data_IF_875773549519
#
_entry.id   IF_875773549519
#
_cell.length_a   1.000
_cell.length_b   1.000
_cell.length_c   1.000
_cell.angle_alpha   90.00
_cell.angle_beta   90.00
_cell.angle_gamma   90.00
#
_symmetry.space_group_name_H-M   'P 1'
#
loop_
_entity.id
_entity.type
_entity.pdbx_description
1 polymer ?
#
# COMPACT_ATOMS: atom_id res chain seq x y z
N UNK A 1 -2.92 9.36 -31.29
CA UNK A 1 -3.90 10.49 -31.06
C UNK A 1 -2.94 10.43 -29.52
N UNK A 2 -2.53 11.62 -29.35
CA UNK A 2 -1.66 11.89 -27.47
C UNK A 2 -3.46 13.03 -27.99
N UNK A 3 -3.74 12.67 -26.62
CA UNK A 3 -4.97 13.64 -26.02
C UNK A 3 -3.72 14.11 -24.48
N UNK A 4 -3.63 15.14 -25.22
CA UNK A 4 -2.89 16.36 -24.00
C UNK A 4 -4.30 16.36 -23.27
N UNK A 5 -4.70 15.89 -22.32
CA UNK A 5 -5.74 16.82 -21.13
C UNK A 5 -4.93 17.88 -20.31
N UNK A 6 -6.28 18.73 -20.63
CA UNK A 6 -6.05 19.67 -19.37
C UNK A 6 -6.10 19.34 -17.70
N UNK A 7 -4.63 19.16 -17.50
CA UNK A 7 -4.53 18.58 -16.42
C UNK A 7 -5.54 19.24 -15.18
N UNK A 8 -5.57 20.91 -15.49
CA UNK A 8 -6.51 21.42 -13.84
C UNK A 8 -8.30 20.67 -14.25
N UNK A 9 -8.37 20.72 -15.70
CA UNK A 9 -9.73 20.03 -15.46
C UNK A 9 -10.00 18.66 -15.41
N UNK A 10 -8.59 17.66 -15.82
CA UNK A 10 -8.72 16.06 -14.89
C UNK A 10 -8.84 16.32 -13.87
N UNK A 11 -8.06 17.01 -13.04
CA UNK A 11 -8.03 17.15 -11.49
C UNK A 11 -9.16 17.15 -10.70
N UNK A 12 -9.80 18.49 -11.52
CA UNK A 12 -10.63 19.16 -11.02
C UNK A 12 -12.54 18.39 -10.96
N UNK A 13 -12.21 17.21 -12.39
CA UNK A 13 -13.66 16.76 -12.87
C UNK A 13 -13.57 15.31 -12.55
N UNK A 14 -12.59 14.79 -12.76
CA UNK A 14 -11.90 13.90 -12.03
C UNK A 14 -11.69 12.83 -10.84
N UNK A 15 -10.77 13.99 -10.29
CA UNK A 15 -10.24 13.13 -8.66
C UNK A 15 -11.31 14.36 -7.82
N UNK A 16 -10.83 15.90 -7.82
CA UNK A 16 -11.55 16.33 -6.68
C UNK A 16 -13.24 16.44 -6.87
N UNK A 17 -13.47 16.12 -7.99
CA UNK A 17 -15.05 15.87 -8.50
C UNK A 17 -15.44 14.63 -7.98
N UNK A 18 -14.84 13.72 -8.43
CA UNK A 18 -15.40 12.04 -8.41
C UNK A 18 -16.24 11.98 -9.70
N UNK A 19 -16.07 12.70 -10.50
CA UNK A 19 -17.44 12.87 -11.88
C UNK A 19 -17.41 11.24 -12.62
N UNK A 20 -16.47 10.48 -12.36
CA UNK A 20 -16.42 9.29 -12.84
C UNK A 20 -16.26 8.32 -12.13
N UNK A 21 -16.33 8.52 -10.71
CA UNK A 21 -16.10 7.51 -9.75
C UNK A 21 -17.05 6.44 -9.79
N UNK A 22 -18.10 6.23 -10.78
CA UNK A 22 -19.04 5.61 -10.43
C UNK A 22 -19.01 4.21 -11.84
N UNK A 23 -17.85 4.60 -12.26
CA UNK A 23 -17.04 3.15 -13.30
C UNK A 23 -16.25 2.39 -12.30
N UNK A 24 -15.57 3.07 -10.95
CA UNK A 24 -15.18 2.34 -10.30
C UNK A 24 -16.02 1.93 -8.63
N UNK A 25 -16.62 0.70 -8.92
CA UNK A 25 -17.54 0.57 -7.56
C UNK A 25 -17.10 -0.52 -7.15
N UNK A 26 -17.64 -1.01 -6.02
CA UNK A 26 -17.16 -2.33 -5.43
C UNK A 26 -15.98 -2.71 -5.10
N UNK A 27 -15.14 -2.29 -5.15
CA UNK A 27 -13.41 -2.02 -5.36
C UNK A 27 -13.03 -3.05 -4.25
N UNK A 28 -11.92 -4.46 -4.46
CA UNK A 28 -11.40 -4.44 -3.35
C UNK A 28 -10.44 -4.39 -2.88
N UNK A 29 -9.88 -3.33 -1.72
CA UNK A 29 -8.94 -2.47 -1.61
C UNK A 29 -7.80 -3.15 -0.80
N UNK A 30 -6.40 -3.00 -0.88
CA UNK A 30 -5.30 -3.77 0.25
C UNK A 30 -4.59 -2.53 0.59
N UNK A 31 -4.64 -2.21 1.73
CA UNK A 31 -3.78 -0.57 2.36
C UNK A 31 -2.96 -1.22 3.16
N UNK A 32 -1.94 -1.07 2.76
CA UNK A 32 -0.33 -1.88 3.25
C UNK A 32 0.21 -0.38 4.00
N UNK A 33 0.44 -0.62 5.27
CA UNK A 33 0.94 0.93 5.78
C UNK A 33 -0.32 2.08 6.08
N UNK A 34 -1.42 1.60 6.83
CA UNK A 34 -2.66 2.35 6.52
C UNK A 34 -2.79 3.75 7.54
N UNK A 35 -1.53 3.42 8.46
CA UNK A 35 -1.40 4.52 9.20
C UNK A 35 -2.73 4.82 10.14
N UNK A 36 -3.36 6.25 9.89
CA UNK A 36 -4.89 6.57 10.59
C UNK A 36 -6.15 6.23 9.62
N UNK A 37 -5.61 5.48 8.23
CA UNK A 37 -6.70 5.16 7.16
C UNK A 37 -7.42 6.10 6.40
N UNK A 38 -6.17 7.22 6.10
CA UNK A 38 -6.60 8.42 5.20
C UNK A 38 -7.06 7.83 3.68
N UNK A 39 -6.06 6.80 3.23
CA UNK A 39 -6.27 6.75 2.37
C UNK A 39 -7.87 5.31 2.31
N UNK A 40 -7.61 4.51 3.08
CA UNK A 40 -9.06 3.80 3.38
C UNK A 40 -10.24 4.11 3.65
N UNK A 41 -10.25 5.59 4.03
CA UNK A 41 -11.14 5.96 3.90
C UNK A 41 -11.93 7.22 3.14
N UNK A 42 -10.73 7.33 1.89
CA UNK A 42 -10.65 8.33 0.97
C UNK A 42 -11.48 7.54 -0.05
N UNK A 43 -10.99 6.28 -0.41
CA UNK A 43 -11.62 4.89 -0.92
C UNK A 43 -12.71 4.57 -0.73
N UNK A 44 -13.27 5.04 0.49
CA UNK A 44 -14.68 4.36 1.43
C UNK A 44 -15.94 4.31 0.58
N UNK A 45 -15.93 4.98 -0.25
CA UNK A 45 -17.48 5.24 -0.70
C UNK A 45 -17.80 4.28 -2.45
N UNK A 46 -16.45 3.87 -2.50
CA UNK A 46 -16.11 3.25 -3.73
C UNK A 46 -15.69 1.95 -3.66
N UNK A 47 -15.44 1.25 -2.63
CA UNK A 47 -14.94 0.15 -2.01
C UNK A 47 -16.06 -0.90 -1.42
N UNK A 48 -16.21 -2.00 -1.82
CA UNK A 48 -16.76 -2.77 -1.21
C UNK A 48 -16.60 -3.68 0.16
N UNK A 49 -15.14 -3.30 -0.11
CA UNK A 49 -14.02 -3.82 1.01
C UNK A 49 -13.07 -3.53 1.11
N UNK A 50 -12.13 -3.12 2.45
CA UNK A 50 -10.68 -2.55 2.33
C UNK A 50 -10.05 -3.44 3.73
N UNK A 51 -8.63 -3.52 3.61
CA UNK A 51 -8.35 -4.56 4.07
C UNK A 51 -7.00 -3.48 4.77
N UNK A 52 -6.95 -3.04 6.23
CA UNK A 52 -6.22 -1.99 6.18
C UNK A 52 -5.17 -2.58 6.99
N UNK A 53 -3.70 -2.67 6.84
CA UNK A 53 -2.82 -2.95 7.57
C UNK A 53 -1.74 -2.45 7.70
N UNK A 54 -1.34 -2.38 8.94
CA UNK A 54 -0.34 -1.90 9.66
C UNK A 54 0.52 -2.71 10.73
N UNK A 55 1.85 -2.24 11.03
CA UNK A 55 2.63 -3.53 12.02
C UNK A 55 2.55 -2.72 13.44
N UNK A 56 1.89 -1.83 13.63
CA UNK A 56 2.21 -0.69 14.70
C UNK A 56 1.08 -0.88 15.74
N UNK A 57 0.94 -1.50 16.48
CA UNK A 57 -0.21 -1.84 17.10
C UNK A 57 -1.02 -0.39 17.67
N UNK A 58 -0.68 0.29 17.93
CA UNK A 58 -1.04 1.77 18.62
C UNK A 58 -1.96 2.44 17.10
N UNK A 59 -1.60 2.02 16.00
CA UNK A 59 -2.11 2.35 14.75
C UNK A 59 -2.95 2.27 14.39
N UNK A 60 -3.03 0.53 14.52
CA UNK A 60 -4.43 -0.09 14.68
C UNK A 60 -5.23 -0.01 15.66
N UNK A 61 -5.00 0.34 16.36
CA UNK A 61 -5.93 0.67 17.50
C UNK A 61 -6.78 2.15 17.55
N UNK A 62 -5.60 3.01 17.20
CA UNK A 62 -6.54 4.27 16.72
C UNK A 62 -7.19 4.08 15.57
N UNK A 63 -7.04 3.62 14.47
CA UNK A 63 -7.91 3.24 13.32
C UNK A 63 -9.44 2.44 13.89
N UNK A 64 -9.54 1.45 14.74
CA UNK A 64 -10.04 0.60 15.36
C UNK A 64 -11.05 1.49 15.90
N UNK A 65 -10.79 2.33 17.27
CA UNK A 65 -11.81 3.49 17.60
C UNK A 65 -12.21 4.52 16.67
N UNK A 66 -11.41 5.02 15.73
CA UNK A 66 -12.27 5.48 14.72
C UNK A 66 -13.29 4.88 13.94
N UNK A 67 -13.10 4.12 13.50
CA UNK A 67 -13.88 2.80 12.70
C UNK A 67 -15.54 2.50 13.67
N UNK A 68 -15.28 2.01 14.61
CA UNK A 68 -16.37 1.93 15.78
C UNK A 68 -17.07 3.10 16.03
N UNK A 69 -16.59 4.08 16.66
CA UNK A 69 -16.86 5.10 16.75
C UNK A 69 -18.01 6.08 15.72
N UNK A 70 -17.36 5.85 13.96
CA UNK A 70 -18.19 5.95 13.25
C UNK A 70 -19.30 4.71 12.02
N UNK A 71 -19.43 3.84 13.17
CA UNK A 71 -19.80 2.62 12.44
C UNK A 71 -19.10 2.00 11.11
N UNK A 72 -18.17 2.25 10.52
CA UNK A 72 -17.58 1.71 9.76
C UNK A 72 -17.52 0.45 9.71
N UNK A 73 -18.28 -0.24 8.43
CA UNK A 73 -18.44 -1.90 8.87
C UNK A 73 -17.32 -2.51 7.49
N UNK A 74 -17.00 -1.33 6.06
CA UNK A 74 -16.15 -2.32 5.33
C UNK A 74 -14.94 -2.37 5.81
N UNK A 75 -14.38 -1.94 6.53
CA UNK A 75 -12.83 -1.72 6.79
C UNK A 75 -12.51 -2.49 7.58
N UNK A 76 -11.86 -3.54 7.15
CA UNK A 76 -10.89 -4.51 8.37
C UNK A 76 -9.58 -4.45 8.43
N UNK A 77 -9.23 -4.56 10.37
CA UNK A 77 -7.61 -3.52 10.27
C UNK A 77 -6.79 -5.21 10.80
N UNK A 78 -5.48 -4.97 10.20
CA UNK A 78 -4.56 -5.82 10.92
C UNK A 78 -3.08 -5.63 11.35
N UNK A 79 -3.06 -5.75 12.52
CA UNK A 79 -1.61 -6.06 13.30
C UNK A 79 -0.49 -6.55 12.28
N UNK A 80 0.24 -6.48 11.62
CA UNK A 80 1.08 -7.20 11.40
C UNK A 80 2.03 -6.34 10.03
N UNK A 81 3.02 -6.77 9.95
CA UNK A 81 3.97 -6.29 8.85
C UNK A 81 3.57 -7.31 7.87
N UNK A 82 3.67 -6.63 6.24
CA UNK A 82 3.33 -7.12 5.39
C UNK A 82 4.96 -7.20 4.79
N UNK A 83 5.62 -8.85 4.18
CA UNK A 83 7.18 -8.71 3.98
C UNK A 83 7.16 -9.64 2.96
N UNK A 84 8.94 -9.64 2.07
CA UNK A 84 8.99 -10.33 1.05
C UNK A 84 9.19 -12.04 2.06
N UNK A 85 9.32 -12.15 3.10
CA UNK A 85 9.22 -13.56 4.17
C UNK A 85 8.64 -13.57 5.62
N UNK A 86 8.08 -14.69 5.67
CA UNK A 86 7.27 -14.88 7.14
C UNK A 86 8.50 -14.95 8.17
N UNK A 87 9.44 -14.31 8.53
CA UNK A 87 10.15 -14.39 9.59
C UNK A 87 10.12 -13.38 10.49
N UNK A 88 9.84 -13.51 11.74
CA UNK A 88 9.94 -12.55 12.72
C UNK A 88 10.81 -11.25 12.82
N UNK A 89 9.79 -10.04 12.18
CA UNK A 89 10.57 -8.59 12.49
C UNK A 89 10.63 -8.18 13.79
N UNK A 90 11.82 -7.08 13.94
CA UNK A 90 11.78 -6.16 14.51
C UNK A 90 11.48 -4.69 13.88
N UNK A 91 10.88 -3.65 15.00
CA UNK A 91 10.36 -2.42 14.44
C UNK A 91 11.25 -1.29 15.27
N UNK A 92 11.35 -0.23 14.60
CA UNK A 92 11.83 1.40 15.55
C UNK A 92 10.67 2.39 15.22
N UNK A 93 10.38 2.94 16.27
CA UNK A 93 9.66 4.06 15.81
C UNK A 93 10.41 5.34 16.11
N UNK A 94 9.79 6.15 15.41
CA UNK A 94 10.62 7.22 15.50
C UNK A 94 9.97 8.23 16.77
N UNK A 95 11.24 8.83 17.74
CA UNK A 95 10.36 9.14 18.65
C UNK A 95 10.07 10.61 18.42
N UNK A 96 9.77 11.05 17.18
CA UNK A 96 10.01 12.39 16.87
C UNK A 96 8.53 12.69 15.65
N UNK A 97 8.62 12.08 14.66
CA UNK A 97 7.78 11.81 13.72
C UNK A 97 6.28 10.92 13.89
N UNK A 98 5.98 10.94 14.90
CA UNK A 98 5.36 9.66 15.33
C UNK A 98 4.86 8.35 15.00
N UNK A 99 4.38 7.98 15.40
CA UNK A 99 3.91 6.64 14.79
C UNK A 99 3.96 5.82 13.49
N UNK A 100 3.37 6.81 12.32
CA UNK A 100 3.55 7.13 11.03
C UNK A 100 4.70 6.35 10.25
N UNK A 101 6.19 6.82 11.04
CA UNK A 101 7.23 6.62 10.33
C UNK A 101 8.04 6.01 11.32
N UNK A 102 7.00 3.96 11.27
CA UNK A 102 7.94 3.04 11.91
C UNK A 102 8.70 2.32 11.15
N UNK A 103 9.33 1.90 11.17
CA UNK A 103 10.81 1.02 10.16
C UNK A 103 10.90 -0.28 10.35
N UNK A 104 11.04 -0.84 9.63
CA UNK A 104 11.47 -2.61 10.45
C UNK A 104 13.18 -2.70 9.93
N UNK A 105 13.64 -2.74 11.12
CA UNK A 105 15.32 -3.02 11.81
C UNK A 105 15.38 -3.60 12.38
N UNK A 106 16.89 -4.71 11.97
CA UNK A 106 17.15 -5.57 13.23
C UNK A 106 17.38 -4.79 14.69
N UNK A 107 18.14 -3.41 14.58
CA UNK A 107 17.97 -3.26 15.26
C UNK A 107 16.52 -2.29 16.57
N UNK A 108 16.08 -2.62 15.97
CA UNK A 108 14.55 -2.16 16.52
C UNK A 108 14.19 -2.20 17.87
N UNK A 109 13.19 -1.56 18.73
CA UNK A 109 13.31 -2.38 19.97
C UNK A 109 11.81 -3.12 20.35
N UNK A 110 11.23 -3.29 19.35
CA UNK A 110 9.63 -3.69 19.43
C UNK A 110 9.36 -5.00 18.14
N UNK A 111 8.88 -6.00 18.76
CA UNK A 111 8.62 -6.94 17.78
C UNK A 111 7.26 -7.12 16.91
N UNK A 112 7.34 -7.64 15.85
CA UNK A 112 5.95 -7.34 15.29
C UNK A 112 6.16 -9.00 14.35
N UNK A 113 4.74 -9.08 13.92
CA UNK A 113 4.46 -10.63 13.10
C UNK A 113 4.20 -10.31 11.91
N UNK A 114 5.29 -10.87 10.72
CA UNK A 114 5.25 -10.42 9.69
C UNK A 114 4.83 -11.86 8.99
N UNK A 115 4.38 -11.64 7.58
CA UNK A 115 3.58 -12.24 6.45
C UNK A 115 3.94 -11.92 5.31
N UNK A 116 4.33 -12.64 4.10
CA UNK A 116 3.78 -12.28 2.75
C UNK A 116 2.77 -11.52 2.24
N UNK A 117 2.45 -10.97 1.29
CA UNK A 117 0.84 -10.66 0.55
C UNK A 117 0.04 -11.92 0.06
N UNK A 118 0.63 -12.69 -0.33
CA UNK A 118 0.42 -13.91 -0.44
C UNK A 118 -0.41 -14.87 0.49
N UNK A 119 0.34 -15.26 1.27
CA UNK A 119 -0.07 -15.63 3.24
C UNK A 119 -1.59 -14.40 3.29
N UNK A 120 -1.11 -13.40 4.03
CA UNK A 120 -2.10 -12.00 4.07
C UNK A 120 -3.26 -12.57 3.03
N UNK A 121 -3.40 -12.28 1.85
CA UNK A 121 -4.73 -12.90 0.72
C UNK A 121 -5.42 -14.32 0.98
N UNK A 122 -4.56 -15.60 1.27
CA UNK A 122 -5.11 -16.92 1.66
C UNK A 122 -5.61 -16.63 2.76
N UNK A 123 -4.83 -16.70 4.07
CA UNK A 123 -5.79 -16.55 5.64
C UNK A 123 -7.24 -15.86 5.23
N UNK A 124 -7.07 -14.73 4.93
CA UNK A 124 -8.50 -13.56 4.55
C UNK A 124 -8.99 -13.87 3.41
N UNK A 125 -8.94 -15.41 2.45
CA UNK A 125 -9.63 -15.86 1.39
C UNK A 125 -9.73 -14.08 0.79
N UNK A 126 -8.97 -13.37 -0.09
CA UNK A 126 -9.30 -12.57 -0.91
C UNK A 126 -8.77 -13.22 -2.05
N UNK A 127 -9.94 -13.68 -3.34
CA UNK A 127 -9.46 -13.70 -4.44
C UNK A 127 -9.34 -13.03 -5.22
N UNK A 128 -8.98 -11.93 -5.00
CA UNK A 128 -8.85 -10.63 -5.87
C UNK A 128 -8.67 -9.60 -5.26
N UNK A 129 -7.42 -8.42 -5.55
CA UNK A 129 -8.05 -6.77 -4.67
C UNK A 129 -7.73 -5.91 -6.33
N UNK A 130 -8.64 -5.27 -6.35
CA UNK A 130 -8.52 -4.23 -7.01
C UNK A 130 -7.36 -3.31 -7.00
N UNK A 131 -7.21 -2.74 -5.88
CA UNK A 131 -5.85 -1.73 -5.34
C UNK A 131 -5.50 -2.41 -4.59
N UNK A 132 -4.06 -2.58 -4.82
CA UNK A 132 -3.03 -2.75 -3.51
C UNK A 132 -2.21 -1.27 -3.54
N UNK A 133 -2.23 -0.96 -2.37
CA UNK A 133 -1.31 0.21 -1.82
C UNK A 133 -0.16 -0.23 -1.11
N UNK A 134 1.44 0.47 -1.48
CA UNK A 134 3.02 -0.21 -0.60
C UNK A 134 2.91 0.85 0.32
N UNK A 135 2.79 1.27 1.08
CA UNK A 135 3.42 2.66 1.76
C UNK A 135 3.90 2.44 2.98
N UNK A 136 5.22 1.27 3.09
CA UNK A 136 6.17 1.13 3.73
C UNK A 136 7.26 1.35 3.92
N UNK A 137 7.89 1.78 5.02
CA UNK A 137 8.73 2.75 5.32
C UNK A 137 10.16 2.14 4.76
N UNK A 138 10.58 1.51 3.87
CA UNK A 138 11.49 1.26 2.92
C UNK A 138 11.54 -0.17 2.65
N UNK A 139 10.40 -1.05 2.87
CA UNK A 139 10.48 -2.42 2.31
C UNK A 139 9.43 -2.55 1.45
N UNK A 140 9.43 -1.98 0.36
CA UNK A 140 8.24 -1.99 -0.95
C UNK A 140 9.38 -2.77 -2.16
N UNK A 141 10.47 -2.61 -2.61
CA UNK A 141 10.99 -3.33 -2.89
C UNK A 141 11.23 -5.01 -2.42
N UNK A 142 11.24 -5.01 -1.02
CA UNK A 142 11.04 -6.50 -0.60
C UNK A 142 10.13 -7.01 -0.98
N UNK A 143 8.81 -6.31 -0.80
CA UNK A 143 7.75 -7.14 -1.15
C UNK A 143 7.42 -7.10 -2.10
N UNK A 144 7.60 -6.49 -3.42
CA UNK A 144 7.06 -6.48 -4.91
C UNK A 144 8.28 -8.21 -5.25
N UNK A 145 9.36 -8.08 -4.77
CA UNK A 145 10.29 -8.90 -5.31
C UNK A 145 10.64 -10.41 -4.55
N UNK A 146 9.46 -10.81 -3.61
CA UNK A 146 8.89 -12.15 -3.40
C UNK A 146 8.36 -12.81 -4.63
N UNK A 147 9.44 -14.35 -4.59
CA UNK A 147 8.81 -15.18 -6.28
C UNK A 147 7.31 -15.58 -6.10
N UNK A 148 6.47 -15.27 -4.72
CA UNK A 148 5.21 -16.04 -4.76
C UNK A 148 4.56 -14.98 -4.41
N UNK A 149 4.76 -13.57 -4.62
CA UNK A 149 3.78 -11.98 -5.08
C UNK A 149 2.70 -12.50 -5.81
N UNK A 150 1.25 -12.55 -5.32
CA UNK A 150 0.01 -12.62 -5.91
C UNK A 150 -0.06 -11.48 -7.13
N UNK A 151 0.93 -11.86 -8.00
CA UNK A 151 0.76 -10.85 -9.08
C UNK A 151 -0.83 -11.48 -10.35
N UNK A 152 -1.27 -12.79 -10.23
CA UNK A 152 -2.58 -12.93 -10.54
C UNK A 152 -3.89 -12.60 -9.58
N UNK A 153 -3.60 -12.19 -8.80
CA UNK A 153 -4.52 -11.37 -7.65
C UNK A 153 -4.85 -10.12 -7.68
N UNK A 154 -3.73 -9.18 -8.27
CA UNK A 154 -3.62 -7.80 -7.99
C UNK A 154 -3.29 -7.46 -9.09
N UNK A 155 -4.57 -6.44 -9.19
CA UNK A 155 -5.06 -5.41 -11.01
C UNK A 155 -3.76 -4.20 -10.58
N UNK A 156 -4.20 -3.52 -10.03
CA UNK A 156 -3.37 -1.91 -9.67
C UNK A 156 -2.60 -1.76 -8.59
N UNK A 157 -1.27 -1.55 -8.11
CA UNK A 157 -0.60 -1.48 -7.37
C UNK A 157 -0.26 0.16 -7.38
N UNK A 158 -0.41 0.57 -6.46
CA UNK A 158 0.24 1.70 -5.87
C UNK A 158 1.66 1.85 -4.91
N UNK A 159 2.32 2.70 -4.82
CA UNK A 159 3.36 2.68 -3.95
C UNK A 159 4.11 3.88 -3.84
N UNK A 160 4.35 4.33 -2.77
CA UNK A 160 5.40 5.40 -2.31
C UNK A 160 6.93 4.77 -1.66
N UNK A 161 7.80 5.49 -2.93
CA UNK A 161 9.24 4.51 -2.33
C UNK A 161 9.99 5.23 -1.23
N UNK A 162 10.14 5.01 -0.95
CA UNK A 162 11.38 5.45 0.33
C UNK A 162 12.39 4.86 0.33
N UNK A 163 13.30 5.72 1.19
CA UNK A 163 14.70 5.44 1.01
C UNK A 163 14.85 4.32 1.92
N UNK A 164 15.21 3.31 1.43
CA UNK A 164 15.70 1.68 2.78
C UNK A 164 16.96 2.05 2.99
N UNK A 165 16.56 2.23 4.26
CA UNK A 165 17.26 2.48 5.40
C UNK A 165 18.98 1.71 5.74
N UNK A 166 18.62 0.85 5.02
CA UNK A 166 19.69 -0.70 5.29
C UNK A 166 20.37 -0.72 4.08
N UNK A 167 20.51 0.42 3.11
CA UNK A 167 20.96 0.31 1.75
C UNK A 167 21.20 1.55 1.54
N UNK A 168 22.21 2.29 1.01
CA UNK A 168 23.00 3.16 0.46
C UNK A 168 22.97 2.89 -1.13
N UNK A 169 21.38 2.80 -2.04
CA UNK A 169 21.27 2.48 -3.40
C UNK A 169 20.66 3.89 -3.39
N UNK A 170 21.26 4.78 -4.35
CA UNK A 170 20.85 6.09 -4.46
C UNK A 170 18.67 6.04 -5.20
N UNK A 171 18.09 7.35 -5.60
CA UNK A 171 17.15 6.99 -5.33
C UNK A 171 16.53 6.64 -6.98
N UNK A 172 17.43 7.02 -7.90
CA UNK A 172 17.36 6.65 -9.40
C UNK A 172 17.23 5.13 -9.37
N UNK A 173 18.47 4.27 -8.86
CA UNK A 173 18.48 3.03 -8.91
C UNK A 173 17.49 2.29 -8.29
N UNK A 174 16.41 2.66 -7.01
CA UNK A 174 15.31 1.98 -6.48
C UNK A 174 14.12 2.07 -7.49
N UNK A 175 13.91 3.10 -8.32
CA UNK A 175 12.89 3.77 -9.34
C UNK A 175 13.05 2.52 -10.11
N UNK A 176 14.35 2.42 -10.99
CA UNK A 176 14.32 1.29 -12.00
C UNK A 176 14.22 -0.03 -11.68
N UNK A 177 14.75 -0.42 -9.97
CA UNK A 177 14.62 -1.72 -9.92
C UNK A 177 12.95 -1.84 -9.49
N UNK A 178 12.35 -1.62 -9.07
CA UNK A 178 11.01 -1.71 -9.08
C UNK A 178 10.41 -1.52 -9.98
N UNK A 179 10.38 -0.64 -11.37
CA UNK A 179 9.72 -1.28 -12.62
C UNK A 179 10.30 -1.98 -13.00
N UNK A 180 11.44 -2.15 -12.99
CA UNK A 180 11.97 -3.87 -13.80
C UNK A 180 11.16 -4.68 -12.96
N UNK A 181 10.97 -5.03 -11.65
CA UNK A 181 10.12 -6.29 -11.21
C UNK A 181 9.06 -5.82 -11.26
N UNK A 182 7.74 -5.04 -11.55
CA UNK A 182 6.76 -4.73 -12.09
C UNK A 182 6.39 -4.78 -13.49
N UNK A 183 7.12 -4.78 -14.09
CA UNK A 183 7.56 -4.89 -15.49
C UNK A 183 7.40 -6.43 -15.56
N UNK A 184 7.96 -6.99 -15.40
CA UNK A 184 8.46 -8.45 -15.14
C UNK A 184 7.00 -9.18 -15.15
N UNK A 185 6.62 -8.61 -14.06
CA UNK A 185 5.44 -9.01 -13.31
C UNK A 185 3.83 -8.74 -14.04
N UNK A 186 4.16 -8.24 -15.44
CA UNK A 186 3.53 -8.04 -16.20
C UNK A 186 2.80 -6.55 -16.17
N UNK A 187 2.85 -6.10 -15.25
CA UNK A 187 2.25 -4.20 -15.05
C UNK A 187 2.91 -3.68 -15.90
N UNK A 188 2.20 -2.51 -16.53
CA UNK A 188 2.88 -1.27 -17.30
C UNK A 188 3.22 -0.15 -15.56
N UNK A 189 4.44 0.43 -15.64
CA UNK A 189 4.80 1.22 -14.66
C UNK A 189 4.80 2.29 -15.35
N UNK A 190 3.98 3.65 -14.59
CA UNK A 190 4.11 4.78 -14.60
C UNK A 190 4.42 5.38 -13.08
N UNK A 191 4.89 7.09 -13.38
CA UNK A 191 5.32 7.31 -11.98
C UNK A 191 4.43 9.17 -12.12
N UNK A 192 3.40 8.73 -11.42
CA UNK A 192 1.92 9.97 -11.30
C UNK A 192 3.19 11.18 -10.66
N UNK A 193 3.75 11.31 -10.08
CA UNK A 193 4.42 12.22 -8.63
C UNK A 193 6.05 11.63 -8.22
N UNK A 194 6.62 12.35 -7.45
CA UNK A 194 7.58 12.34 -7.48
C UNK A 194 7.49 11.31 -5.97
N UNK A 195 8.45 10.27 -6.02
CA UNK A 195 8.72 8.88 -4.87
C UNK A 195 7.44 8.27 -5.51
N UNK A 196 6.02 8.20 -5.46
CA UNK A 196 5.24 7.55 -6.18
C UNK A 196 4.79 6.94 -7.57
N UNK A 197 4.57 5.80 -7.87
CA UNK A 197 4.38 4.29 -8.62
C UNK A 197 3.26 4.05 -8.49
N UNK A 198 2.41 3.89 -9.97
CA UNK A 198 1.80 3.16 -10.11
C UNK A 198 1.77 2.10 -11.27
N UNK A 199 1.64 0.90 -10.93
CA UNK A 199 1.76 -0.56 -11.62
C UNK A 199 0.81 -0.72 -12.13
N UNK A 200 0.05 -1.19 -13.20
CA UNK A 200 -1.09 -1.58 -13.43
C UNK A 200 -0.93 -2.86 -14.38
N UNK A 201 -2.12 -3.45 -14.09
CA UNK A 201 -2.18 -5.29 -15.37
C UNK A 201 -2.05 -5.04 -16.63
N UNK A 202 -1.55 -5.31 -17.54
CA UNK A 202 -1.60 -5.31 -19.40
C UNK A 202 -2.61 -6.79 -19.41
#
# INVERSE_FOLDING_TARGET
MVIEADSDRFVREVINRNEYSFLFKDLVVIDVGCNIGTFSFWLYALAKEIYAIDMVPEIIDNLNRTIATNKIARIKTYCTAITGNELPRRYWKDPVLAAGSSQIRRDGEFETQSMTLRNFMDMNRIQYADILKIDVEGLEREILSDPNFPKDRVYTILGELHHDTNKVVEATDRRIEVKDVVEEMGYRYTEPMKDHFLARKI
#
